data_IF_646906330639
#
_entry.id   IF_646906330639
#
_cell.length_a   1.000
_cell.length_b   1.000
_cell.length_c   1.000
_cell.angle_alpha   90.00
_cell.angle_beta   90.00
_cell.angle_gamma   90.00
#
_symmetry.space_group_name_H-M   'P 1'
#
loop_
_entity.id
_entity.type
_entity.pdbx_description
1 polymer ?
#
# COMPACT_ATOMS: atom_id res chain seq x y z
N UNK A 1 15.16 70.99 -36.64
CA UNK A 1 14.58 70.47 -36.86
C UNK A 1 14.45 68.94 -37.04
N UNK A 2 15.35 68.31 -37.98
CA UNK A 2 15.54 66.80 -38.38
C UNK A 2 16.41 66.49 -36.89
N UNK A 3 17.18 66.85 -36.27
CA UNK A 3 17.85 66.54 -34.89
C UNK A 3 16.68 66.10 -33.89
N UNK A 4 15.51 67.03 -33.67
CA UNK A 4 14.47 66.81 -32.62
C UNK A 4 13.96 65.52 -33.25
N UNK A 5 13.57 65.08 -34.54
CA UNK A 5 12.71 64.02 -35.02
C UNK A 5 13.71 62.99 -34.69
N UNK A 6 15.11 62.67 -35.06
CA UNK A 6 15.66 61.60 -34.80
C UNK A 6 16.13 61.34 -33.27
N UNK A 7 16.37 62.27 -32.19
CA UNK A 7 16.09 62.12 -30.60
C UNK A 7 15.01 61.34 -30.42
N UNK A 8 13.24 62.01 -30.68
CA UNK A 8 12.32 61.35 -30.32
C UNK A 8 12.08 59.76 -30.87
N UNK A 9 12.59 60.01 -32.44
CA UNK A 9 12.81 58.03 -32.83
C UNK A 9 13.11 57.62 -31.39
N UNK A 10 14.58 57.42 -31.73
CA UNK A 10 15.23 56.67 -30.61
C UNK A 10 14.80 56.66 -29.12
N UNK A 11 13.68 57.71 -28.51
CA UNK A 11 13.41 57.91 -27.38
C UNK A 11 12.64 56.58 -27.43
N UNK A 12 11.81 56.52 -28.68
CA UNK A 12 10.46 55.74 -28.62
C UNK A 12 10.60 54.25 -28.94
N UNK A 13 12.07 54.24 -29.63
CA UNK A 13 12.77 52.89 -29.83
C UNK A 13 13.05 52.45 -28.62
N UNK A 14 13.68 52.90 -27.74
CA UNK A 14 14.37 52.95 -26.40
C UNK A 14 13.49 51.82 -25.56
N UNK A 15 11.67 53.16 -25.07
CA UNK A 15 10.48 53.20 -25.07
C UNK A 15 9.80 51.76 -25.31
N UNK A 16 9.96 51.38 -26.87
CA UNK A 16 9.30 50.10 -26.88
C UNK A 16 10.24 48.61 -26.46
N UNK A 17 11.70 48.53 -26.66
CA UNK A 17 12.32 48.07 -25.96
C UNK A 17 11.97 47.47 -24.52
N UNK A 18 12.04 48.87 -23.44
CA UNK A 18 11.70 48.16 -22.28
C UNK A 18 10.06 48.23 -21.68
N UNK A 19 9.66 48.28 -22.67
CA UNK A 19 7.98 47.67 -22.80
C UNK A 19 8.06 46.19 -22.96
N UNK A 20 8.83 45.94 -24.30
CA UNK A 20 8.57 44.51 -24.32
C UNK A 20 9.86 43.57 -23.75
N UNK A 21 10.38 43.99 -23.09
CA UNK A 21 11.53 43.95 -21.96
C UNK A 21 10.31 43.17 -20.58
N UNK A 22 9.91 44.57 -20.37
CA UNK A 22 8.67 44.57 -19.19
C UNK A 22 7.51 43.17 -19.37
N UNK A 23 6.89 43.03 -20.22
CA UNK A 23 6.34 41.96 -20.73
C UNK A 23 6.36 40.54 -20.72
N UNK A 24 7.76 40.89 -21.42
CA UNK A 24 8.58 39.68 -21.08
C UNK A 24 8.60 39.12 -19.68
N UNK A 25 9.01 39.75 -18.98
CA UNK A 25 9.19 39.67 -17.44
C UNK A 25 7.82 39.31 -16.82
N UNK A 26 6.98 39.51 -16.95
CA UNK A 26 5.26 39.63 -16.03
C UNK A 26 5.19 38.38 -16.74
N UNK A 27 5.04 37.89 -18.14
CA UNK A 27 4.95 36.83 -18.76
C UNK A 27 5.74 35.43 -17.67
N UNK A 28 7.20 35.73 -17.57
CA UNK A 28 7.82 34.76 -16.67
C UNK A 28 7.47 34.63 -15.40
N UNK A 29 7.17 35.73 -15.22
CA UNK A 29 6.41 35.94 -13.29
C UNK A 29 5.37 34.89 -13.23
N UNK A 30 4.44 35.51 -14.05
CA UNK A 30 3.22 34.71 -13.92
C UNK A 30 3.31 33.27 -14.47
N UNK A 31 4.21 32.95 -14.98
CA UNK A 31 4.52 31.46 -15.75
C UNK A 31 4.96 30.61 -13.96
N UNK A 32 5.87 31.04 -13.53
CA UNK A 32 6.70 30.93 -12.08
C UNK A 32 5.44 30.75 -10.90
N UNK A 33 4.69 31.84 -11.17
CA UNK A 33 3.79 31.92 -9.82
C UNK A 33 2.68 30.36 -10.20
N UNK A 34 2.28 30.19 -11.46
CA UNK A 34 1.36 29.59 -11.67
C UNK A 34 2.03 27.94 -11.40
N UNK A 35 3.22 27.85 -11.59
CA UNK A 35 4.05 26.57 -11.30
C UNK A 35 4.35 26.63 -9.98
N UNK A 36 4.52 26.98 -9.13
CA UNK A 36 4.83 27.28 -7.34
C UNK A 36 3.02 27.01 -7.33
N UNK A 37 2.26 27.67 -7.54
CA UNK A 37 0.81 27.03 -7.29
C UNK A 37 0.04 25.78 -7.33
N UNK A 38 0.86 25.11 -8.27
CA UNK A 38 0.29 23.93 -8.99
C UNK A 38 1.41 22.64 -8.10
N UNK A 39 2.54 23.36 -7.92
CA UNK A 39 3.63 22.65 -6.95
C UNK A 39 2.78 22.10 -5.44
N UNK A 40 2.57 23.05 -4.70
CA UNK A 40 1.77 23.42 -3.35
C UNK A 40 0.54 23.01 -3.65
N UNK A 41 -0.63 22.91 -4.49
CA UNK A 41 -1.39 21.55 -4.82
C UNK A 41 -1.53 19.87 -4.76
N UNK A 42 -0.19 20.02 -5.74
CA UNK A 42 0.67 18.36 -5.48
C UNK A 42 0.77 17.89 -4.66
N UNK A 43 1.89 18.88 -3.38
CA UNK A 43 2.06 18.41 -2.29
C UNK A 43 1.16 18.43 -0.87
N UNK A 44 0.01 19.31 -1.23
CA UNK A 44 -1.26 18.96 -0.57
C UNK A 44 -1.92 17.96 -0.73
N UNK A 45 -2.01 17.35 -2.05
CA UNK A 45 -2.67 16.26 -2.62
C UNK A 45 -1.92 15.02 -2.23
N UNK A 46 -0.87 14.98 -1.84
CA UNK A 46 0.37 13.76 -1.92
C UNK A 46 0.45 13.80 -0.02
N UNK A 47 0.23 14.51 0.80
CA UNK A 47 -0.10 14.40 2.16
C UNK A 47 -1.37 13.86 2.29
N UNK A 48 -2.46 14.47 1.93
CA UNK A 48 -3.51 13.83 2.35
C UNK A 48 -3.47 11.96 1.52
N UNK A 49 -3.15 11.45 0.52
CA UNK A 49 -3.02 10.67 0.19
C UNK A 49 -2.09 9.73 1.00
N UNK A 50 -1.34 10.50 1.29
CA UNK A 50 -0.40 9.60 2.58
C UNK A 50 -0.79 9.06 3.29
N UNK A 51 -1.90 10.41 4.20
CA UNK A 51 -2.76 10.13 5.56
C UNK A 51 -3.60 9.60 5.56
N UNK A 52 -4.69 8.89 4.11
CA UNK A 52 -5.69 7.86 3.61
C UNK A 52 -4.93 6.82 3.89
N UNK A 53 -3.76 6.55 3.24
CA UNK A 53 -3.06 5.25 2.88
C UNK A 53 -2.58 4.49 4.32
N UNK A 54 -1.95 5.64 5.12
CA UNK A 54 -1.61 5.55 6.82
C UNK A 54 -2.95 5.35 7.69
N UNK A 55 -4.14 5.51 7.24
CA UNK A 55 -5.58 5.38 8.15
C UNK A 55 -5.64 4.10 7.95
N UNK A 56 -5.73 4.18 6.61
CA UNK A 56 -6.30 2.70 5.85
C UNK A 56 -5.62 1.16 5.77
N UNK A 57 -4.15 1.51 5.51
CA UNK A 57 -3.47 0.31 5.26
C UNK A 57 -2.28 0.30 6.56
N UNK A 58 -1.75 0.81 7.57
CA UNK A 58 -1.44 1.68 8.53
C UNK A 58 -0.98 0.33 9.23
N UNK A 59 -1.87 -0.16 9.59
CA UNK A 59 -2.37 -1.60 10.62
C UNK A 59 -1.94 -2.81 9.83
N UNK A 60 -1.95 -2.96 8.35
CA UNK A 60 -1.32 -3.92 7.58
C UNK A 60 -0.18 -4.22 7.83
N UNK A 61 1.15 -3.54 7.99
CA UNK A 61 2.41 -3.68 8.03
C UNK A 61 2.63 -3.98 9.39
N UNK A 62 2.35 -3.68 10.92
CA UNK A 62 2.20 -4.15 12.12
C UNK A 62 1.70 -5.90 11.60
N UNK A 63 0.29 -6.03 11.45
CA UNK A 63 -0.13 -7.13 11.49
C UNK A 63 0.68 -8.45 10.77
N UNK A 64 1.55 -7.90 9.07
CA UNK A 64 2.39 -8.42 8.66
C UNK A 64 3.82 -8.78 9.17
N UNK A 65 3.96 -7.91 10.37
CA UNK A 65 5.33 -7.65 11.27
C UNK A 65 4.68 -9.22 12.23
N UNK A 66 3.71 -9.00 12.79
CA UNK A 66 3.26 -9.91 14.17
C UNK A 66 3.22 -11.35 13.58
N UNK A 67 2.56 -11.07 12.37
CA UNK A 67 3.06 -12.66 11.56
C UNK A 67 3.96 -13.72 11.76
N UNK A 68 4.70 -12.79 11.05
CA UNK A 68 6.16 -13.40 10.67
C UNK A 68 6.56 -13.28 11.91
N UNK A 69 6.91 -12.56 13.37
CA UNK A 69 7.01 -13.60 14.31
C UNK A 69 6.39 -14.26 15.17
N UNK A 70 5.27 -14.62 14.98
CA UNK A 70 4.37 -15.95 15.40
C UNK A 70 4.92 -16.91 14.73
N UNK A 71 5.18 -17.21 13.48
CA UNK A 71 5.37 -17.91 12.76
C UNK A 71 6.96 -18.49 12.51
N UNK A 72 8.03 -17.86 12.96
CA UNK A 72 8.98 -17.60 13.53
C UNK A 72 9.09 -18.61 14.53
N UNK A 73 8.26 -18.00 15.79
CA UNK A 73 8.47 -18.55 17.36
C UNK A 73 7.70 -19.78 17.33
N UNK A 74 6.76 -20.00 16.75
CA UNK A 74 5.82 -21.30 16.47
C UNK A 74 7.20 -22.52 15.72
N UNK A 75 8.21 -22.65 15.08
CA UNK A 75 8.83 -22.86 14.04
C UNK A 75 10.10 -23.21 15.50
N UNK A 76 10.13 -22.31 16.81
CA UNK A 76 10.98 -22.76 17.36
C UNK A 76 10.47 -23.10 19.01
N UNK A 77 8.92 -23.87 19.10
CA UNK A 77 8.37 -24.38 19.78
C UNK A 77 8.14 -23.34 20.73
N UNK A 78 8.46 -22.12 21.04
CA UNK A 78 8.53 -20.76 22.29
C UNK A 78 7.00 -20.04 22.39
N UNK A 79 6.25 -20.40 21.42
CA UNK A 79 5.16 -19.44 21.88
C UNK A 79 3.79 -20.26 22.69
N UNK A 80 3.50 -19.38 23.43
CA UNK A 80 2.12 -20.15 23.95
C UNK A 80 0.77 -20.00 23.09
N UNK A 81 0.10 -20.80 22.71
CA UNK A 81 -0.81 -20.68 21.96
C UNK A 81 -2.32 -19.29 22.13
N UNK A 82 -2.09 -19.60 23.91
CA UNK A 82 -2.76 -17.95 24.02
C UNK A 82 -2.53 -16.65 23.24
N UNK A 83 -1.64 -16.18 23.46
CA UNK A 83 -0.48 -15.78 22.77
C UNK A 83 -0.86 -14.72 21.94
N UNK A 84 -0.73 -16.30 20.89
CA UNK A 84 -1.12 -16.15 19.40
C UNK A 84 -2.49 -15.40 19.14
N UNK A 85 -3.49 -16.41 19.83
CA UNK A 85 -4.87 -16.43 19.49
C UNK A 85 -5.22 -15.13 19.95
N UNK A 86 -4.76 -14.40 20.97
CA UNK A 86 -5.33 -12.46 21.74
C UNK A 86 -4.60 -11.88 21.00
N UNK A 87 -3.34 -11.70 20.54
CA UNK A 87 -2.80 -11.16 19.35
C UNK A 87 -3.57 -11.02 17.64
N UNK A 88 -4.22 -12.35 17.23
CA UNK A 88 -4.96 -12.34 16.25
C UNK A 88 -6.40 -11.72 16.42
N UNK A 89 -6.81 -11.44 17.79
CA UNK A 89 -8.59 -11.37 18.15
C UNK A 89 -8.12 -9.37 18.19
N UNK A 90 -6.89 -9.10 18.70
CA UNK A 90 -6.90 -8.00 18.78
C UNK A 90 -6.48 -6.97 16.99
N UNK A 91 -5.50 -7.95 16.39
CA UNK A 91 -4.92 -7.65 14.91
C UNK A 91 -6.80 -7.41 13.86
N UNK A 92 -7.46 -8.30 14.39
CA UNK A 92 -8.84 -8.58 13.73
C UNK A 92 -9.65 -7.16 14.42
N UNK A 93 -9.86 -6.53 15.54
CA UNK A 93 -10.80 -5.22 15.68
C UNK A 93 -9.77 -3.96 15.13
N UNK A 94 -8.31 -4.14 15.01
CA UNK A 94 -7.48 -3.08 14.18
C UNK A 94 -7.75 -3.10 12.34
N UNK A 95 -8.08 -3.95 12.20
CA UNK A 95 -8.00 -4.42 10.59
C UNK A 95 -9.28 -4.90 10.57
N UNK A 96 -10.75 -4.72 10.12
CA UNK A 96 -11.52 -5.35 10.18
C UNK A 96 -11.56 -5.90 8.87
N UNK A 97 -11.14 -5.52 7.56
CA UNK A 97 -11.19 -5.88 6.39
C UNK A 97 -9.46 -6.79 5.77
N UNK A 98 -8.40 -6.08 6.76
CA UNK A 98 -7.60 -7.44 6.55
C UNK A 98 -7.69 -8.83 6.90
N UNK A 99 -7.59 -9.59 5.42
CA UNK A 99 -7.57 -10.93 5.64
C UNK A 99 -6.59 -11.86 6.32
N UNK A 100 -5.63 -11.79 6.32
CA UNK A 100 -4.39 -12.12 7.56
C UNK A 100 -4.62 -12.27 8.49
N UNK A 101 -5.77 -11.33 9.21
CA UNK A 101 -5.77 -11.07 10.61
C UNK A 101 -6.85 -12.83 10.96
N UNK A 102 -7.86 -12.48 10.58
CA UNK A 102 -8.86 -13.70 10.80
C UNK A 102 -7.57 -15.38 10.49
N UNK A 103 -7.16 -15.23 9.04
CA UNK A 103 -5.83 -16.19 8.94
C UNK A 103 -5.08 -16.43 10.47
N UNK A 104 -4.38 -15.67 10.65
CA UNK A 104 -3.66 -16.23 12.03
C UNK A 104 -4.62 -16.63 13.00
N UNK A 105 -6.22 -15.90 13.46
CA UNK A 105 -6.75 -17.19 14.57
C UNK A 105 -6.86 -17.95 13.66
N UNK A 106 -7.24 -18.42 12.48
CA UNK A 106 -7.48 -20.02 12.36
C UNK A 106 -6.54 -20.90 12.46
N UNK A 107 -5.14 -20.35 11.93
CA UNK A 107 -4.05 -21.01 11.79
C UNK A 107 -3.80 -21.26 13.74
N UNK A 108 -3.82 -20.29 14.76
CA UNK A 108 -3.51 -20.25 16.32
C UNK A 108 -4.57 -21.51 16.75
N UNK A 109 -6.19 -21.47 16.40
CA UNK A 109 -6.98 -22.18 17.12
C UNK A 109 -6.59 -23.80 16.30
N UNK A 110 -6.29 -23.51 15.14
CA UNK A 110 -5.87 -25.18 14.39
C UNK A 110 -4.54 -25.92 14.80
N UNK A 111 -3.50 -25.09 15.65
CA UNK A 111 -2.37 -25.17 16.84
C UNK A 111 -3.04 -25.80 18.07
N UNK A 112 -4.15 -25.09 18.25
CA UNK A 112 -4.48 -25.52 19.68
C UNK A 112 -5.65 -26.80 19.63
N UNK A 113 -5.85 -27.11 18.44
CA UNK A 113 -6.86 -28.27 18.48
C UNK A 113 -8.44 -27.89 18.36
N UNK A 114 -8.53 -26.29 18.81
CA UNK A 114 -9.53 -25.68 18.49
C UNK A 114 -10.56 -25.37 17.25
N UNK A 115 -10.98 -26.74 16.85
CA UNK A 115 -11.64 -26.75 15.16
C UNK A 115 -12.75 -25.76 14.99
N UNK A 116 -13.83 -25.52 15.74
CA UNK A 116 -15.02 -24.80 15.81
C UNK A 116 -14.00 -23.23 15.27
N UNK A 117 -13.28 -22.74 15.95
CA UNK A 117 -12.79 -21.42 16.04
C UNK A 117 -12.34 -21.28 14.86
N UNK A 118 -10.90 -22.26 14.48
CA UNK A 118 -10.10 -22.42 13.45
C UNK A 118 -11.06 -22.31 11.82
N UNK A 119 -12.22 -23.05 11.90
CA UNK A 119 -13.15 -23.05 10.41
C UNK A 119 -13.59 -22.08 10.83
N UNK A 120 -14.53 -21.51 11.44
CA UNK A 120 -14.88 -19.64 11.02
C UNK A 120 -14.06 -18.87 11.12
N UNK A 121 -12.87 -18.96 11.57
CA UNK A 121 -11.65 -17.27 11.29
C UNK A 121 -11.14 -18.18 9.90
N UNK A 122 -10.74 -19.10 9.50
CA UNK A 122 -10.65 -19.85 8.02
C UNK A 122 -11.88 -19.25 6.92
N UNK A 123 -12.93 -19.71 7.44
CA UNK A 123 -14.41 -19.00 6.39
C UNK A 123 -13.97 -17.91 6.29
N UNK A 124 -14.11 -16.54 7.27
CA UNK A 124 -13.57 -15.50 7.39
C UNK A 124 -12.89 -14.74 6.84
N UNK A 125 -11.10 -15.02 7.07
CA UNK A 125 -10.46 -15.04 5.97
C UNK A 125 -10.24 -15.21 4.78
N UNK A 126 -11.16 -16.28 3.93
CA UNK A 126 -11.48 -16.56 2.66
C UNK A 126 -12.60 -15.88 2.15
N UNK A 127 -13.39 -15.12 2.62
CA UNK A 127 -14.49 -14.38 2.60
C UNK A 127 -13.62 -12.82 2.22
N UNK A 128 -12.66 -12.85 2.93
CA UNK A 128 -11.99 -10.93 2.54
C UNK A 128 -10.96 -10.96 1.69
N UNK A 129 -10.31 -12.24 1.51
CA UNK A 129 -9.41 -12.64 0.12
C UNK A 129 -8.96 -14.22 -0.03
N UNK A 130 -9.19 -14.94 -0.64
CA UNK A 130 -9.10 -16.22 -0.71
C UNK A 130 -8.55 -16.75 -1.22
N UNK A 131 -7.61 -15.69 -2.35
CA UNK A 131 -6.26 -16.41 -2.90
C UNK A 131 -4.97 -16.18 -2.13
N UNK A 132 -4.82 -15.10 -1.44
CA UNK A 132 -3.99 -14.80 -0.54
C UNK A 132 -4.07 -15.97 0.71
N UNK A 133 -5.18 -16.15 1.22
CA UNK A 133 -5.71 -16.74 1.60
C UNK A 133 -5.13 -18.54 1.67
N UNK A 134 -5.43 -18.81 0.36
CA UNK A 134 -5.28 -19.94 0.14
C UNK A 134 -3.68 -20.58 0.15
N UNK A 135 -3.01 -19.12 -0.03
CA UNK A 135 -1.67 -19.18 -0.72
C UNK A 135 -1.11 -19.11 1.12
N UNK A 136 -1.37 -18.74 1.60
CA UNK A 136 -0.54 -18.77 3.28
C UNK A 136 -0.52 -19.44 3.44
N UNK A 137 -1.95 -20.64 3.41
CA UNK A 137 -2.01 -21.98 4.30
C UNK A 137 -1.60 -23.27 2.90
N UNK A 138 -1.04 -22.67 2.02
CA UNK A 138 -0.48 -23.92 1.66
C UNK A 138 1.38 -23.86 1.78
N UNK A 139 1.89 -22.45 1.93
CA UNK A 139 3.12 -22.30 2.58
C UNK A 139 3.20 -22.61 3.66
N UNK A 140 2.40 -22.49 4.86
CA UNK A 140 2.48 -23.03 6.06
C UNK A 140 2.37 -24.26 6.20
N UNK A 141 1.31 -25.26 5.50
CA UNK A 141 1.46 -26.52 5.78
C UNK A 141 2.59 -27.31 5.19
N UNK A 142 3.11 -26.56 3.60
CA UNK A 142 4.56 -27.03 3.44
C UNK A 142 5.25 -26.98 4.46
N UNK A 143 5.63 -25.58 4.97
CA UNK A 143 6.89 -25.31 6.31
C UNK A 143 6.45 -26.46 7.63
N UNK A 144 5.17 -26.49 7.87
CA UNK A 144 4.73 -27.50 8.92
C UNK A 144 4.96 -29.39 8.53
N UNK A 145 5.70 -29.61 7.21
CA UNK A 145 5.63 -30.73 6.29
C UNK A 145 4.58 -31.30 6.22
N UNK A 146 3.49 -30.86 5.99
CA UNK A 146 2.07 -31.21 5.83
C UNK A 146 1.72 -31.17 4.14
N UNK A 147 2.37 -32.30 3.49
CA UNK A 147 2.48 -32.49 2.13
C UNK A 147 1.15 -32.05 1.86
N UNK A 148 0.27 -33.06 1.74
CA UNK A 148 -1.37 -33.60 1.18
C UNK A 148 -1.95 -32.20 1.48
N UNK A 149 -2.16 -31.80 2.86
CA UNK A 149 -2.99 -30.31 3.03
C UNK A 149 -2.28 -28.98 2.02
N UNK A 150 -1.11 -28.94 1.73
CA UNK A 150 -0.33 -27.47 1.36
C UNK A 150 -0.49 -27.74 -0.39
N UNK A 151 -0.75 -29.62 -1.30
CA UNK A 151 -1.06 -29.23 -2.62
C UNK A 151 -2.72 -28.85 -3.09
N UNK A 152 -3.39 -29.41 -1.89
CA UNK A 152 -4.67 -28.77 -1.85
C UNK A 152 -5.04 -27.74 -1.87
N UNK A 153 -4.39 -26.49 -1.19
CA UNK A 153 -4.37 -25.65 -0.66
C UNK A 153 -3.38 -24.78 -2.02
N UNK A 154 -2.42 -25.52 -2.70
CA UNK A 154 -1.37 -24.84 -3.62
C UNK A 154 -2.48 -24.74 -4.52
N UNK A 155 -3.16 -25.84 -5.22
CA UNK A 155 -3.96 -26.48 -6.08
C UNK A 155 -5.31 -25.36 -5.99
N UNK A 156 -5.78 -25.24 -5.50
CA UNK A 156 -6.75 -24.38 -4.93
C UNK A 156 -6.51 -22.72 -5.38
N UNK A 157 -4.95 -22.22 -5.24
CA UNK A 157 -4.64 -20.91 -5.47
C UNK A 157 -4.68 -20.93 -6.90
N UNK A 158 -4.01 -22.00 -7.67
CA UNK A 158 -3.53 -21.97 -8.82
C UNK A 158 -5.13 -22.12 -9.78
N UNK A 159 -5.90 -22.38 -9.50
CA UNK A 159 -6.77 -22.68 -10.15
C UNK A 159 -7.84 -21.28 -10.02
N UNK A 160 -7.52 -20.25 -9.35
CA UNK A 160 -8.24 -19.19 -9.45
C UNK A 160 -7.19 -18.14 -9.94
N UNK A 161 -6.01 -18.29 -10.27
CA UNK A 161 -5.06 -17.62 -11.32
C UNK A 161 -5.39 -17.36 -12.78
N UNK A 162 -5.62 -15.84 -13.00
CA UNK A 162 -5.57 -15.97 -14.54
C UNK A 162 -4.39 -16.50 -15.17
N UNK A 163 -4.37 -17.26 -16.67
CA UNK A 163 -3.15 -17.67 -17.14
C UNK A 163 -2.11 -16.84 -17.22
N UNK A 164 -2.21 -15.37 -17.28
CA UNK A 164 -0.83 -14.16 -17.40
C UNK A 164 -0.82 -13.78 -16.32
N UNK A 165 -1.15 -13.78 -15.03
CA UNK A 165 -1.31 -13.20 -13.77
C UNK A 165 -0.34 -13.97 -12.54
N UNK A 166 0.14 -14.99 -13.25
CA UNK A 166 1.16 -15.24 -11.76
C UNK A 166 2.19 -14.41 -11.45
N UNK A 167 1.42 -14.20 -9.96
CA UNK A 167 2.51 -13.08 -9.32
C UNK A 167 3.56 -13.68 -8.77
N UNK A 168 4.66 -12.91 -9.35
CA UNK A 168 6.23 -13.33 -9.56
C UNK A 168 7.04 -13.85 -8.19
N UNK A 169 6.07 -12.90 -6.64
CA UNK A 169 6.65 -13.27 -5.14
C UNK A 169 5.79 -14.68 -4.75
N UNK A 170 5.13 -15.08 -6.02
CA UNK A 170 4.56 -16.54 -5.56
C UNK A 170 5.46 -17.86 -6.13
N UNK A 171 6.21 -17.43 -6.82
CA UNK A 171 7.62 -18.31 -7.29
C UNK A 171 8.43 -18.30 -7.00
#
# INVERSE_FOLDING_TARGET
TNSNVITVGKNVDALQQDFDALTADFHAFVQAHRLTARAQLAETRLIKLRQELEQKYGHYAEIRRTTKGILQANDLAIVRQETVRAAGEELMLRAPEYWLAPALVALSAWISDHEEIAVRALREALRRDEEKTALFFALVCRRAGRGAPALRWAQHYLMRQAETALDRKAL
#
